data_IF_603566640977
#
_entry.id   IF_603566640977
#
_cell.length_a   1.000
_cell.length_b   1.000
_cell.length_c   1.000
_cell.angle_alpha   90.00
_cell.angle_beta   90.00
_cell.angle_gamma   90.00
#
_symmetry.space_group_name_H-M   'P 1'
#
loop_
_entity.id
_entity.type
_entity.pdbx_description
1 polymer ?
#
# COMPACT_ATOMS: atom_id res chain seq x y z
N UNK A 1 -1.46 16.63 7.52
CA UNK A 1 -1.74 15.41 6.70
C UNK A 1 -1.35 16.03 5.12
N UNK A 2 -0.34 16.54 4.75
CA UNK A 2 -0.02 16.78 3.18
C UNK A 2 -0.18 16.13 2.14
N UNK A 3 -0.24 16.62 0.94
CA UNK A 3 -1.48 15.85 -0.05
C UNK A 3 0.29 14.57 -0.65
N UNK A 4 1.02 14.83 -0.67
CA UNK A 4 2.69 14.18 -1.12
C UNK A 4 2.46 12.76 0.55
N UNK A 5 2.33 13.31 0.91
CA UNK A 5 2.12 12.21 1.97
C UNK A 5 1.41 10.76 1.79
N UNK A 6 -0.15 11.12 0.99
CA UNK A 6 -0.67 10.05 0.14
C UNK A 6 -0.05 9.25 -1.14
N UNK A 7 0.34 10.20 -1.56
CA UNK A 7 1.35 9.49 -2.65
C UNK A 7 2.65 8.74 -1.92
N UNK A 8 3.18 8.99 -1.20
CA UNK A 8 3.94 8.36 -0.74
C UNK A 8 3.54 6.82 -0.40
N UNK A 9 2.80 6.90 0.61
CA UNK A 9 1.53 5.87 1.07
C UNK A 9 1.17 4.71 0.11
N UNK A 10 0.85 5.16 -1.47
CA UNK A 10 0.66 4.57 -2.32
C UNK A 10 1.94 4.01 -3.23
N UNK A 11 3.24 4.46 -3.15
CA UNK A 11 4.02 4.05 -3.05
C UNK A 11 4.65 2.81 -2.08
N UNK A 12 4.17 2.74 -1.48
CA UNK A 12 4.74 2.16 -0.69
C UNK A 12 3.64 0.72 -0.62
N UNK A 13 2.69 0.72 -0.80
CA UNK A 13 1.51 0.12 -1.29
C UNK A 13 2.02 -0.63 -2.23
N UNK A 14 2.34 -0.19 -3.29
CA UNK A 14 2.72 -0.90 -4.70
C UNK A 14 3.95 -1.56 -4.61
N UNK A 15 5.05 -1.43 -3.48
CA UNK A 15 6.04 -1.95 -2.92
C UNK A 15 6.09 -3.54 -2.39
N UNK A 16 5.14 -3.29 -0.91
CA UNK A 16 4.65 -4.09 -1.07
C UNK A 16 3.78 -5.10 -1.68
N UNK A 17 2.81 -4.83 -2.54
CA UNK A 17 2.41 -5.71 -3.41
C UNK A 17 3.11 -6.69 -4.47
N UNK A 18 4.54 -6.14 -4.93
CA UNK A 18 5.26 -6.33 -5.84
C UNK A 18 6.19 -7.55 -4.97
N UNK A 19 6.50 -7.40 -3.52
CA UNK A 19 7.30 -8.48 -3.10
C UNK A 19 6.43 -9.50 -2.29
N UNK A 20 4.91 -9.39 -1.92
CA UNK A 20 4.24 -10.26 -1.52
C UNK A 20 3.55 -10.71 -2.61
N UNK A 21 3.52 -10.34 -4.13
CA UNK A 21 2.47 -10.89 -5.07
C UNK A 21 3.12 -10.86 -5.62
N UNK A 22 4.09 -10.69 -6.42
CA UNK A 22 4.99 -10.10 -7.57
C UNK A 22 4.22 -9.31 -8.91
N UNK A 23 3.04 -8.94 -8.79
CA UNK A 23 2.39 -8.27 -9.43
C UNK A 23 0.97 -7.73 -9.07
N UNK A 24 0.49 -6.24 -9.47
CA UNK A 24 -0.39 -5.65 -8.74
C UNK A 24 -1.22 -4.58 -10.23
N UNK A 25 -2.40 -4.59 -10.56
CA UNK A 25 -2.81 -4.13 -11.20
C UNK A 25 -3.46 -2.38 -11.11
N UNK A 26 -3.84 -1.74 -12.09
CA UNK A 26 -4.85 0.32 -11.81
C UNK A 26 -5.43 -0.32 -10.19
N UNK A 27 -6.46 -1.50 -11.01
CA UNK A 27 -7.62 -1.57 -9.52
C UNK A 27 -7.52 -1.64 -8.31
N UNK A 28 -5.68 -2.80 -7.97
CA UNK A 28 -5.83 -2.56 -6.84
C UNK A 28 -5.60 -1.42 -5.70
N UNK A 29 -5.42 -0.48 -6.46
CA UNK A 29 -4.75 0.82 -6.01
C UNK A 29 -6.05 2.00 -6.02
N UNK A 30 -7.22 1.91 -7.09
CA UNK A 30 -8.20 2.37 -6.98
C UNK A 30 -9.02 1.84 -6.07
N UNK A 31 -9.29 0.34 -5.72
CA UNK A 31 -10.38 0.48 -4.93
C UNK A 31 -9.84 0.76 -3.22
N UNK A 32 -7.97 0.23 -3.12
CA UNK A 32 -7.73 0.55 -1.97
C UNK A 32 -7.55 2.24 -1.82
N UNK A 33 -7.36 3.17 -2.02
CA UNK A 33 -7.34 4.21 -2.23
C UNK A 33 -8.30 5.19 -2.35
N UNK A 34 -9.64 4.82 -3.36
CA UNK A 34 -10.39 5.71 -3.98
C UNK A 34 -9.76 6.42 -4.61
N UNK A 35 -8.82 6.62 -5.73
CA UNK A 35 -8.20 7.68 -6.36
C UNK A 35 -8.82 7.36 -7.58
N UNK A 36 -8.76 7.72 -8.73
CA UNK A 36 -8.80 7.55 -10.55
C UNK A 36 -8.24 6.96 -10.97
N UNK A 37 -8.76 6.30 -11.72
CA UNK A 37 -7.63 5.68 -13.02
C UNK A 37 -6.48 6.17 -13.01
N UNK A 38 -6.55 7.23 -13.75
CA UNK A 38 -5.43 8.37 -14.00
C UNK A 38 -4.52 8.33 -12.99
N UNK A 39 -4.50 8.39 -11.81
CA UNK A 39 -3.81 8.62 -10.79
C UNK A 39 -3.55 7.35 -10.42
N UNK A 40 -3.82 6.25 -10.63
CA UNK A 40 -3.24 4.83 -10.29
C UNK A 40 -1.94 4.68 -11.12
N UNK A 41 -2.39 5.17 -12.53
CA UNK A 41 -1.40 5.03 -13.80
C UNK A 41 -0.08 5.89 -13.49
N UNK A 42 -0.53 7.24 -13.08
CA UNK A 42 0.39 8.12 -12.46
C UNK A 42 1.83 7.07 -11.52
N UNK A 43 0.96 6.88 -10.14
CA UNK A 43 1.53 5.79 -9.29
C UNK A 43 2.32 4.98 -9.59
N UNK A 44 1.78 4.38 -10.51
CA UNK A 44 2.61 3.07 -11.51
C UNK A 44 3.86 3.02 -12.46
N UNK A 45 4.23 4.12 -13.00
CA UNK A 45 4.23 4.79 -13.36
C UNK A 45 5.73 5.66 -12.28
N UNK A 46 5.59 6.54 -11.84
CA UNK A 46 6.28 7.09 -10.65
C UNK A 46 7.03 5.33 -9.84
N UNK A 47 6.72 4.49 -9.41
CA UNK A 47 7.32 3.42 -8.92
C UNK A 47 7.87 2.74 -9.60
N UNK A 48 7.78 2.72 -11.25
CA UNK A 48 8.95 1.74 -12.18
C UNK A 48 9.87 2.84 -12.62
N UNK A 49 9.95 4.48 -12.33
CA UNK A 49 10.92 5.06 -12.24
C UNK A 49 11.81 5.23 -11.11
N UNK A 50 11.19 4.54 -9.53
CA UNK A 50 12.35 4.21 -8.69
C UNK A 50 12.55 2.73 -9.10
N UNK A 51 11.74 1.79 -9.38
CA UNK A 51 12.41 0.64 -9.36
C UNK A 51 12.03 0.01 -10.71
N UNK A 52 13.35 -0.12 -12.32
CA UNK A 52 12.63 -0.45 -13.36
C UNK A 52 12.70 -2.07 -13.25
N UNK A 53 12.94 -2.87 -12.67
CA UNK A 53 12.52 -4.79 -12.87
C UNK A 53 11.17 -4.80 -12.35
N UNK A 54 10.49 -4.10 -13.00
CA UNK A 54 9.00 -3.81 -12.73
C UNK A 54 8.65 -3.93 -14.58
N UNK A 55 8.05 -4.73 -15.11
CA UNK A 55 7.44 -4.51 -16.89
C UNK A 55 5.68 -5.14 -16.46
N UNK A 56 4.89 -4.09 -17.94
CA UNK A 56 3.72 -4.04 -18.07
C UNK A 56 3.31 -5.31 -18.62
N UNK A 57 2.66 -6.36 -18.26
CA UNK A 57 2.34 -7.55 -18.85
C UNK A 57 0.89 -6.88 -19.51
N UNK A 58 1.43 -6.80 -20.59
CA UNK A 58 -0.28 -6.63 -21.62
C UNK A 58 -1.01 -7.38 -21.64
N UNK A 59 -1.29 -8.48 -21.65
CA UNK A 59 -2.15 -9.53 -21.78
C UNK A 59 -2.98 -9.54 -20.11
N UNK A 60 -2.27 -9.54 -19.75
CA UNK A 60 -2.93 -9.28 -17.65
C UNK A 60 -3.39 -7.92 -17.73
N UNK A 61 -2.52 -6.89 -17.97
CA UNK A 61 -2.68 -5.64 -17.73
C UNK A 61 -2.25 -4.78 -16.36
N UNK A 62 -1.14 -6.25 -15.82
CA UNK A 62 -0.51 -5.95 -14.63
C UNK A 62 0.79 -5.43 -14.80
N UNK A 63 1.36 -4.88 -13.71
CA UNK A 63 2.93 -4.80 -13.81
C UNK A 63 3.46 -5.88 -12.88
N UNK A 64 4.32 -6.78 -13.60
CA UNK A 64 4.92 -7.50 -12.52
C UNK A 64 6.11 -7.71 -12.42
N UNK A 65 6.96 -8.13 -11.17
CA UNK A 65 8.29 -8.03 -11.36
C UNK A 65 9.30 -8.80 -11.91
N UNK A 66 9.97 -8.19 -12.58
CA UNK A 66 11.12 -9.17 -13.14
C UNK A 66 12.54 -10.22 -12.16
N UNK A 67 13.26 -11.17 -12.81
CA UNK A 67 13.81 -11.42 -12.72
C UNK A 67 15.01 -10.81 -11.72
N UNK A 68 15.38 -9.52 -11.87
CA UNK A 68 16.88 -8.70 -11.03
C UNK A 68 15.85 -7.98 -9.87
N UNK A 69 14.31 -8.24 -9.56
CA UNK A 69 13.53 -7.44 -8.91
C UNK A 69 14.29 -7.41 -7.41
N UNK A 70 14.20 -6.04 -6.85
CA UNK A 70 15.33 -6.16 -5.40
C UNK A 70 14.01 -4.86 -4.91
N UNK A 71 13.79 -5.08 -3.69
CA UNK A 71 12.76 -3.76 -3.04
C UNK A 71 13.62 -2.52 -2.53
N UNK A 72 13.07 -1.40 -3.58
CA UNK A 72 13.58 0.15 -3.35
C UNK A 72 14.23 0.18 -2.28
N UNK A 73 15.26 0.62 -1.75
CA UNK A 73 15.72 0.65 -0.29
C UNK A 73 15.63 2.31 0.13
N UNK A 74 14.79 1.82 1.47
CA UNK A 74 13.96 2.51 2.37
C UNK A 74 12.49 3.34 1.98
N UNK A 75 11.73 2.90 0.96
CA UNK A 75 10.43 3.05 0.50
C UNK A 75 9.72 2.38 1.51
N UNK A 76 9.89 1.22 2.11
CA UNK A 76 9.37 0.58 3.03
C UNK A 76 9.98 0.62 4.05
N UNK A 77 11.20 1.28 4.46
CA UNK A 77 11.56 1.90 5.74
C UNK A 77 10.44 2.26 6.66
N UNK A 78 10.17 1.41 8.00
CA UNK A 78 9.85 2.25 8.93
C UNK A 78 10.04 2.23 10.06
N UNK A 79 10.02 3.71 10.72
CA UNK A 79 10.75 3.68 11.84
C UNK A 79 10.02 3.57 13.04
N UNK A 80 10.65 3.04 14.69
CA UNK A 80 9.83 3.00 15.64
C UNK A 80 8.68 3.59 15.81
N UNK A 81 9.07 4.92 15.77
CA UNK A 81 7.71 5.36 16.13
C UNK A 81 6.70 5.44 15.30
N UNK A 82 6.40 5.12 14.04
CA UNK A 82 5.37 4.85 13.22
C UNK A 82 5.47 3.65 13.64
N UNK A 83 5.92 2.87 13.65
CA UNK A 83 5.25 1.33 13.88
C UNK A 83 4.66 1.24 15.17
N UNK A 84 5.10 1.98 15.99
CA UNK A 84 4.71 2.06 17.59
C UNK A 84 2.90 2.67 17.54
N UNK A 85 2.66 3.52 16.58
CA UNK A 85 1.80 4.47 16.64
C UNK A 85 0.32 3.49 15.28
N UNK A 86 1.20 2.78 14.67
CA UNK A 86 0.24 1.77 13.64
C UNK A 86 -0.20 0.55 14.90
N UNK A 87 0.79 0.09 16.10
CA UNK A 87 0.12 -0.50 16.51
C UNK A 87 -1.05 -0.45 17.74
N UNK A 88 -0.66 1.04 18.33
CA UNK A 88 -1.43 1.47 19.27
C UNK A 88 -2.73 1.99 18.39
N UNK A 89 -2.54 2.38 17.10
CA UNK A 89 -3.92 2.38 16.43
C UNK A 89 -4.66 0.79 16.18
N UNK A 90 -3.89 0.00 16.18
CA UNK A 90 -4.81 -1.18 15.67
C UNK A 90 -5.61 -1.75 17.41
N UNK A 91 -4.80 -2.00 18.31
CA UNK A 91 -4.64 -2.22 19.86
C UNK A 91 -6.10 -1.59 20.21
N UNK A 92 -5.93 0.05 20.23
CA UNK A 92 -6.44 0.99 20.66
C UNK A 92 -8.34 1.37 20.00
N UNK A 93 -7.90 1.23 18.70
CA UNK A 93 -9.44 1.58 18.10
C UNK A 93 -10.27 0.27 17.99
N UNK A 94 -9.77 -1.08 18.68
CA UNK A 94 -10.34 -2.18 18.91
C UNK A 94 -11.01 -2.12 19.73
N UNK A 95 -10.87 -1.21 20.90
CA UNK A 95 -11.58 -1.15 22.16
C UNK A 95 -12.88 -1.08 22.27
N UNK A 96 -13.61 -0.26 21.20
CA UNK A 96 -14.82 0.07 21.26
C UNK A 96 -15.96 -0.60 20.82
N UNK A 97 -16.09 -1.91 20.46
CA UNK A 97 -16.74 -2.62 20.13
C UNK A 97 -17.42 -3.88 21.69
N UNK A 98 -16.57 -3.37 23.05
CA UNK A 98 -17.06 -3.75 24.00
C UNK A 98 -18.81 -3.35 24.58
N UNK A 99 -19.82 -3.58 23.63
CA UNK A 99 -20.70 -3.70 24.47
C UNK A 99 -21.15 -4.90 25.57
N UNK A 100 -21.12 -3.43 26.69
CA UNK A 100 -21.23 -4.15 27.86
C UNK A 100 -22.67 -5.29 28.17
N UNK A 101 -22.60 -6.60 28.88
CA UNK A 101 -23.87 -6.99 29.41
C UNK A 101 -24.71 -6.43 29.43
N UNK A 102 -25.63 -5.71 28.87
CA UNK A 102 -27.02 -5.34 29.81
C UNK A 102 -27.61 -6.26 30.60
N UNK A 103 -27.32 -6.62 31.94
CA UNK A 103 -27.78 -6.68 32.97
C UNK A 103 -29.46 -6.59 33.49
N UNK A 104 -30.14 -7.56 32.95
CA UNK A 104 -31.52 -7.37 33.03
C UNK A 104 -31.59 -7.83 33.96
N UNK A 105 -32.50 -6.99 34.97
CA UNK A 105 -33.19 -7.21 36.76
C UNK A 105 -34.16 -8.60 36.84
#
# INVERSE_FOLDING_TARGET
>A
MRYEDFKQVRLRFIEAMMITSGAINRSDITSMFGVTEPTATRDLRAYRELNPAIALNHATKRWETTSDFEPTPGLLALDSDDYIQFVEAVFLNGASDGKEPTNEQ
#
